data_IF_234796187798
#
_entry.id   IF_234796187798
#
_cell.length_a   1.000
_cell.length_b   1.000
_cell.length_c   1.000
_cell.angle_alpha   90.00
_cell.angle_beta   90.00
_cell.angle_gamma   90.00
#
_symmetry.space_group_name_H-M   'P 1'
#
loop_
_entity.id
_entity.type
_entity.pdbx_description
1 polymer ?
#
# COMPACT_ATOMS: atom_id res chain seq x y z
N UNK A 1 -18.52 19.75 -3.15
CA UNK A 1 -17.53 19.03 -3.61
C UNK A 1 -18.17 18.40 -4.67
N UNK A 2 -17.89 18.00 -6.23
CA UNK A 2 -18.46 17.91 -7.28
C UNK A 2 -18.44 16.06 -6.89
N UNK A 3 -19.77 15.32 -7.24
CA UNK A 3 -20.01 14.05 -6.94
C UNK A 3 -18.89 12.90 -8.05
N UNK A 4 -17.71 12.31 -7.63
CA UNK A 4 -17.14 11.70 -8.65
C UNK A 4 -18.11 10.27 -8.64
N UNK A 5 -18.44 10.57 -10.35
CA UNK A 5 -19.11 8.94 -10.41
C UNK A 5 -18.15 7.97 -11.09
N UNK A 6 -18.46 6.58 -10.24
CA UNK A 6 -17.39 4.97 -10.55
C UNK A 6 -17.54 4.73 -11.90
N UNK A 7 -16.58 5.05 -12.32
CA UNK A 7 -16.65 3.71 -13.72
C UNK A 7 -17.22 2.40 -13.92
N UNK A 8 -17.43 2.02 -13.10
CA UNK A 8 -18.17 0.83 -12.74
C UNK A 8 -19.72 1.35 -11.85
N UNK A 9 -20.77 0.77 -12.18
CA UNK A 9 -21.50 0.47 -11.72
C UNK A 9 -21.69 0.25 -10.21
N UNK A 10 -22.65 0.71 -9.03
CA UNK A 10 -22.10 0.15 -7.51
C UNK A 10 -22.69 -1.08 -7.70
N UNK A 11 -23.84 -1.08 -8.17
CA UNK A 11 -24.67 -2.46 -8.19
C UNK A 11 -23.74 -3.87 -8.72
N UNK A 12 -22.74 -3.52 -9.45
CA UNK A 12 -22.35 -4.28 -10.92
C UNK A 12 -21.56 -5.72 -9.89
N UNK A 13 -21.98 -6.64 -10.13
CA UNK A 13 -20.78 -8.14 -9.20
C UNK A 13 -19.11 -7.55 -9.21
N UNK A 14 -19.43 -6.87 -10.56
CA UNK A 14 -17.56 -6.12 -10.90
C UNK A 14 -16.94 -5.45 -9.58
N UNK A 15 -18.02 -4.07 -9.37
CA UNK A 15 -17.41 -3.43 -8.37
C UNK A 15 -17.65 -4.17 -7.15
N UNK A 16 -18.58 -4.79 -6.26
CA UNK A 16 -18.30 -6.06 -5.36
C UNK A 16 -16.56 -6.71 -5.31
N UNK A 17 -16.77 -7.04 -6.58
CA UNK A 17 -15.14 -7.88 -6.32
C UNK A 17 -13.60 -6.78 -6.01
N UNK A 18 -14.27 -5.66 -7.25
CA UNK A 18 -13.06 -4.44 -6.74
C UNK A 18 -12.98 -3.95 -5.35
N UNK A 19 -13.91 -3.58 -4.94
CA UNK A 19 -14.26 -2.92 -3.48
C UNK A 19 -13.79 -4.05 -2.22
N UNK A 20 -13.95 -5.30 -2.72
CA UNK A 20 -13.43 -6.51 -1.44
C UNK A 20 -11.93 -6.23 -1.01
N UNK A 21 -11.40 -5.94 -2.63
CA UNK A 21 -9.87 -5.57 -2.63
C UNK A 21 -9.51 -4.17 -1.49
N UNK A 22 -10.50 -3.27 -1.09
CA UNK A 22 -10.26 -2.39 -0.24
C UNK A 22 -9.20 -2.04 0.45
N UNK A 23 -9.52 -3.25 1.86
CA UNK A 23 -8.56 -3.53 2.70
C UNK A 23 -7.24 -4.10 2.46
N UNK A 24 -7.07 -4.43 1.25
CA UNK A 24 -5.58 -4.73 0.79
C UNK A 24 -5.04 -3.15 0.52
N UNK A 25 -5.23 -2.36 -0.23
CA UNK A 25 -4.62 -1.11 -0.15
C UNK A 25 -4.73 -0.32 0.75
N UNK A 26 -6.05 -0.14 1.73
CA UNK A 26 -5.70 0.59 3.36
C UNK A 26 -4.83 0.36 4.07
N UNK A 27 -4.45 -1.20 4.09
CA UNK A 27 -3.23 -1.75 4.78
C UNK A 27 -2.21 -1.30 4.01
N UNK A 28 -1.71 -1.58 3.24
CA UNK A 28 -0.26 -0.47 2.05
C UNK A 28 -0.24 0.37 2.65
N UNK A 29 -1.17 1.52 2.52
CA UNK A 29 -1.15 3.23 3.09
C UNK A 29 -1.31 3.32 4.71
N UNK A 30 -1.56 2.45 5.16
CA UNK A 30 -1.25 2.42 6.77
C UNK A 30 -0.25 1.93 6.98
N UNK A 31 0.31 1.42 5.89
CA UNK A 31 2.02 0.81 6.80
C UNK A 31 2.74 1.64 5.91
N UNK A 32 2.39 2.52 5.01
CA UNK A 32 3.33 4.08 4.47
C UNK A 32 3.50 4.96 5.63
N UNK A 33 2.20 5.30 6.14
CA UNK A 33 1.76 5.70 7.08
C UNK A 33 2.52 5.29 8.53
N UNK A 34 2.68 4.09 8.61
CA UNK A 34 3.21 3.88 10.42
C UNK A 34 4.48 3.51 10.30
N UNK A 35 4.90 2.58 9.39
CA UNK A 35 6.31 2.00 9.56
C UNK A 35 6.93 2.74 8.66
N UNK A 36 7.24 3.41 7.88
CA UNK A 36 7.55 4.46 6.99
C UNK A 36 7.76 5.88 7.80
N UNK A 37 6.40 6.10 8.36
CA UNK A 37 6.50 7.10 8.80
C UNK A 37 6.34 8.60 8.27
N UNK A 38 5.64 8.53 6.64
CA UNK A 38 5.34 9.76 6.32
C UNK A 38 4.10 10.65 6.46
N UNK A 39 3.23 10.06 7.19
CA UNK A 39 2.44 11.17 8.14
C UNK A 39 3.38 12.47 8.88
N UNK A 40 4.43 11.99 8.94
CA UNK A 40 4.58 13.02 9.87
C UNK A 40 6.74 13.45 9.15
N UNK A 41 6.51 13.47 7.86
CA UNK A 41 7.80 13.96 6.90
C UNK A 41 7.94 15.05 6.79
N UNK A 42 8.73 15.34 6.60
CA UNK A 42 9.19 16.54 6.30
C UNK A 42 10.15 16.72 5.16
N UNK A 43 9.78 16.49 4.43
CA UNK A 43 10.25 16.07 2.95
C UNK A 43 9.68 17.22 2.18
N UNK A 44 10.14 18.26 1.91
CA UNK A 44 9.41 19.19 0.58
C UNK A 44 9.44 18.76 -0.92
N UNK A 45 8.43 18.88 -0.95
CA UNK A 45 8.68 18.60 -3.08
C UNK A 45 7.93 17.53 -3.54
N UNK A 46 6.86 17.53 -4.48
CA UNK A 46 6.35 16.29 -5.05
C UNK A 46 7.52 15.29 -5.67
N UNK A 47 8.45 15.66 -6.42
CA UNK A 47 9.24 15.00 -7.48
C UNK A 47 10.21 14.11 -5.60
N UNK A 48 10.39 14.20 -4.87
CA UNK A 48 11.21 13.72 -3.23
C UNK A 48 10.71 13.00 -3.06
N UNK A 49 9.18 13.88 -2.57
CA UNK A 49 8.20 12.70 -1.92
C UNK A 49 7.85 11.12 -2.81
N UNK A 50 7.80 11.39 -4.13
CA UNK A 50 7.74 10.61 -5.07
C UNK A 50 8.71 9.28 -5.16
N UNK A 51 9.65 9.74 -5.01
CA UNK A 51 10.98 9.17 -4.80
C UNK A 51 11.11 8.55 -3.38
N UNK A 52 11.03 8.73 -2.24
CA UNK A 52 10.95 8.27 -1.10
C UNK A 52 9.45 7.59 -0.83
N UNK A 53 8.30 7.90 -1.97
CA UNK A 53 7.39 6.78 -2.03
C UNK A 53 7.87 5.57 -2.51
N UNK A 54 7.91 5.70 -3.68
CA UNK A 54 8.32 4.57 -4.81
C UNK A 54 10.20 3.54 -4.22
N UNK A 55 10.89 4.36 -3.33
CA UNK A 55 11.61 3.56 -2.48
C UNK A 55 11.36 2.44 -1.35
N UNK A 56 10.15 2.71 -0.60
CA UNK A 56 9.19 2.37 0.66
C UNK A 56 8.60 1.10 -0.09
N UNK A 57 8.23 1.62 -1.49
CA UNK A 57 7.31 0.33 -2.03
C UNK A 57 8.16 -0.67 -2.80
N UNK A 58 10.02 -0.73 -3.39
CA UNK A 58 11.13 -1.23 -3.45
C UNK A 58 11.53 -2.25 -1.79
N UNK A 59 11.25 -1.59 -0.49
CA UNK A 59 11.65 -1.87 0.15
C UNK A 59 10.71 -3.37 0.82
N UNK A 60 9.47 -2.74 0.79
CA UNK A 60 8.16 -3.85 0.76
C UNK A 60 8.45 -4.78 0.45
N UNK A 61 8.73 -4.99 -1.01
CA UNK A 61 8.44 -5.75 -2.30
C UNK A 61 9.90 -6.92 -1.77
N UNK A 62 11.14 -6.27 -1.76
CA UNK A 62 12.35 -6.36 -0.58
C UNK A 62 12.14 -8.04 0.01
N UNK A 63 11.00 -7.13 1.04
CA UNK A 63 10.86 -8.14 2.49
C UNK A 63 10.74 -9.08 2.21
N UNK A 64 9.01 -8.67 1.61
CA UNK A 64 8.48 -10.02 0.75
C UNK A 64 9.04 -11.49 -0.07
N UNK A 65 9.84 -10.42 -0.46
CA UNK A 65 10.47 -11.44 -1.24
C UNK A 65 11.56 -12.83 -0.69
N UNK A 66 12.48 -11.14 0.73
CA UNK A 66 13.16 -12.47 1.37
C UNK A 66 12.50 -13.53 2.11
N UNK A 67 11.39 -12.87 2.70
CA UNK A 67 10.72 -14.05 3.79
C UNK A 67 9.87 -15.28 3.18
N UNK A 68 9.77 -14.99 1.28
CA UNK A 68 9.41 -16.17 0.40
C UNK A 68 10.24 -16.80 0.36
N UNK A 69 11.61 -16.70 -0.01
CA UNK A 69 12.52 -17.86 0.13
C UNK A 69 13.18 -18.16 1.63
N UNK A 70 12.59 -17.85 2.07
CA UNK A 70 13.09 -18.28 3.56
C UNK A 70 11.83 -19.16 4.50
N UNK A 71 10.91 -19.89 3.39
CA UNK A 71 9.57 -20.17 3.54
C UNK A 71 9.08 -19.80 4.86
N UNK A 72 8.65 -18.74 5.09
CA UNK A 72 7.91 -17.89 5.92
C UNK A 72 6.69 -17.25 5.37
N UNK A 73 5.79 -17.81 5.68
CA UNK A 73 4.61 -17.05 5.04
C UNK A 73 3.96 -16.74 5.64
N UNK A 74 3.57 -16.25 6.93
CA UNK A 74 2.54 -15.82 7.85
C UNK A 74 2.74 -14.66 8.35
N UNK A 75 3.90 -13.73 8.08
CA UNK A 75 4.04 -12.40 7.90
C UNK A 75 5.82 -12.14 6.85
N UNK A 76 5.16 -11.80 5.63
CA UNK A 76 5.63 -11.28 4.33
C UNK A 76 5.89 -10.01 4.41
N UNK A 77 5.56 -9.40 4.81
CA UNK A 77 5.77 -7.78 5.00
C UNK A 77 6.03 -7.15 6.51
N UNK A 78 6.02 -7.96 7.55
CA UNK A 78 6.40 -8.09 8.91
C UNK A 78 8.14 -7.41 8.81
N UNK A 79 8.66 -6.36 9.79
CA UNK A 79 9.87 -6.29 10.21
C UNK A 79 10.01 -7.28 11.34
N UNK A 80 9.14 -7.75 11.81
CA UNK A 80 9.60 -8.61 13.26
C UNK A 80 9.99 -9.93 12.29
N UNK A 81 10.72 -10.86 12.54
CA UNK A 81 10.70 -12.36 12.13
C UNK A 81 9.56 -13.16 12.67
#
# INVERSE_FOLDING_TARGET
EPIIFNKVGRESKKFQKLYKQRTAVERVNGRLDRDFRLENHTIRGLKKMSLAVSMCFLVMIGFALSKLKLGQGEHLASWVV
#
